data_IF_606560182636
#
_entry.id   IF_606560182636
#
_cell.length_a   1.000
_cell.length_b   1.000
_cell.length_c   1.000
_cell.angle_alpha   90.00
_cell.angle_beta   90.00
_cell.angle_gamma   90.00
#
_symmetry.space_group_name_H-M   'P 1'
#
loop_
_entity.id
_entity.type
_entity.pdbx_description
1 polymer ?
#
# COMPACT_ATOMS: atom_id res chain seq x y z
N UNK A 1 7.57 5.55 -2.82
CA UNK A 1 8.51 6.20 -2.12
C UNK A 1 7.96 7.61 -2.24
N UNK A 2 7.92 8.39 -1.28
CA UNK A 2 7.37 10.13 -1.70
C UNK A 2 7.42 10.39 -3.01
N UNK A 3 8.97 10.53 -3.12
CA UNK A 3 9.51 11.29 -4.27
C UNK A 3 9.09 10.60 -5.58
N UNK A 4 8.45 9.63 -5.68
CA UNK A 4 7.40 8.84 -6.74
C UNK A 4 6.22 9.20 -7.04
N UNK A 5 5.66 10.32 -6.27
CA UNK A 5 4.33 10.83 -6.23
C UNK A 5 4.05 12.25 -6.14
N UNK A 6 3.80 12.99 -7.56
CA UNK A 6 3.44 13.85 -8.19
C UNK A 6 2.30 14.72 -8.06
N UNK A 7 1.98 15.99 -7.55
CA UNK A 7 0.94 16.31 -7.88
C UNK A 7 0.70 16.94 -9.44
N UNK A 8 -0.50 16.99 -9.82
CA UNK A 8 -0.62 17.63 -11.33
C UNK A 8 -0.15 19.79 -11.41
N UNK A 9 -0.33 19.90 -12.33
CA UNK A 9 -0.66 21.54 -12.58
C UNK A 9 -2.20 22.14 -12.70
N UNK A 10 -1.90 23.23 -12.82
CA UNK A 10 -3.27 24.03 -13.40
C UNK A 10 -4.21 23.16 -12.80
N UNK A 11 -5.63 23.39 -13.69
CA UNK A 11 -6.70 22.83 -13.52
C UNK A 11 -6.73 21.42 -13.06
N UNK A 12 -5.65 20.76 -12.80
CA UNK A 12 -5.16 19.03 -12.23
C UNK A 12 -4.34 19.18 -10.99
N UNK A 13 -3.87 20.45 -10.34
CA UNK A 13 -3.72 20.08 -9.40
C UNK A 13 -3.77 19.22 -8.38
N UNK A 14 -4.77 18.85 -7.64
CA UNK A 14 -5.24 17.89 -7.02
C UNK A 14 -5.16 16.22 -7.75
N UNK A 15 -4.40 15.81 -9.02
CA UNK A 15 -4.43 14.83 -9.40
C UNK A 15 -3.22 14.71 -8.94
N UNK A 16 -3.26 13.62 -8.23
CA UNK A 16 -1.58 12.62 -7.89
C UNK A 16 -1.22 11.19 -8.41
N UNK A 17 -0.04 11.92 -9.41
CA UNK A 17 0.42 10.82 -10.36
C UNK A 17 1.51 9.72 -9.52
N UNK A 18 1.70 8.74 -9.70
CA UNK A 18 2.66 7.89 -9.50
C UNK A 18 3.74 8.22 -10.41
N UNK A 19 5.18 8.30 -10.64
CA UNK A 19 6.01 8.45 -11.77
C UNK A 19 7.33 7.07 -11.74
N UNK A 20 8.27 7.09 -12.12
CA UNK A 20 9.01 6.21 -12.28
C UNK A 20 9.04 4.90 -12.26
N UNK A 21 8.85 4.36 -13.45
CA UNK A 21 8.25 2.89 -13.20
C UNK A 21 10.14 1.90 -13.54
N UNK A 22 10.91 2.62 -13.70
CA UNK A 22 12.30 1.90 -13.51
C UNK A 22 12.57 0.81 -12.76
N UNK A 23 12.36 1.09 -12.15
CA UNK A 23 12.48 -0.78 -11.30
C UNK A 23 11.04 -1.71 -11.27
N UNK A 24 9.87 -1.16 -11.62
CA UNK A 24 8.93 -2.06 -11.90
C UNK A 24 9.05 -2.75 -12.53
N UNK A 25 8.05 -4.52 -12.04
CA UNK A 25 8.74 -5.89 -12.95
C UNK A 25 6.88 -6.46 -13.06
N UNK A 26 6.72 -7.00 -14.17
CA UNK A 26 5.79 -7.84 -14.46
C UNK A 26 5.66 -9.03 -13.54
N UNK A 27 4.19 -8.74 -12.32
CA UNK A 27 4.19 -10.04 -11.52
C UNK A 27 3.05 -11.07 -11.85
N UNK A 28 2.53 -11.02 -13.91
CA UNK A 28 1.50 -11.59 -13.86
C UNK A 28 1.64 -11.60 -15.27
N UNK A 29 1.17 -12.63 -15.81
CA UNK A 29 1.23 -12.71 -17.78
C UNK A 29 0.14 -13.80 -18.01
N UNK A 30 0.52 -15.58 -17.50
CA UNK A 30 -0.35 -15.66 -17.61
C UNK A 30 -0.39 -16.93 -16.23
N UNK A 31 0.86 -16.79 -15.51
CA UNK A 31 0.65 -17.40 -13.98
C UNK A 31 1.53 -16.20 -12.97
N UNK A 32 1.18 -16.23 -11.95
CA UNK A 32 1.95 -15.45 -11.20
C UNK A 32 3.52 -15.81 -10.95
N UNK A 33 4.05 -14.97 -11.20
CA UNK A 33 6.15 -14.97 -10.54
C UNK A 33 6.21 -16.19 -9.83
N UNK A 34 7.29 -16.83 -10.24
CA UNK A 34 7.89 -17.91 -8.72
C UNK A 34 8.38 -16.93 -7.60
N UNK A 35 7.95 -17.47 -6.29
CA UNK A 35 8.56 -17.22 -5.29
C UNK A 35 10.04 -16.98 -5.02
N UNK A 36 11.13 -16.25 -5.73
CA UNK A 36 12.15 -16.07 -5.48
C UNK A 36 13.15 -15.45 -3.92
N UNK A 37 14.17 -16.18 -3.23
CA UNK A 37 14.78 -15.84 -2.40
C UNK A 37 16.37 -15.54 -2.64
N UNK A 38 17.30 -14.97 -1.51
CA UNK A 38 18.69 -14.07 -1.97
C UNK A 38 18.81 -12.80 -2.84
N UNK A 39 17.96 -12.48 -3.30
CA UNK A 39 17.39 -11.24 -4.17
C UNK A 39 17.99 -9.82 -3.31
N UNK A 40 18.89 -9.20 -3.88
CA UNK A 40 19.22 -7.66 -3.02
C UNK A 40 17.75 -7.07 -3.28
N UNK A 41 18.29 -6.39 -2.22
CA UNK A 41 17.08 -5.01 -2.35
C UNK A 41 17.23 -4.15 -3.10
N UNK A 42 15.93 -3.86 -3.60
CA UNK A 42 15.83 -2.72 -4.43
C UNK A 42 14.60 -1.73 -3.99
N UNK A 43 15.30 -0.56 -4.28
CA UNK A 43 14.24 0.51 -4.24
C UNK A 43 14.98 1.39 -2.95
N UNK A 44 13.86 2.08 -1.91
CA UNK A 44 14.52 3.08 -0.77
C UNK A 44 14.23 2.01 0.31
N UNK A 45 15.24 1.50 0.80
CA UNK A 45 15.50 0.71 2.30
C UNK A 45 14.54 1.11 3.48
N UNK A 46 14.22 2.57 4.05
CA UNK A 46 13.31 3.29 4.77
C UNK A 46 11.71 2.52 4.21
N UNK A 47 11.03 2.53 2.93
CA UNK A 47 9.93 2.06 2.83
C UNK A 47 9.44 0.70 2.15
N UNK A 48 10.91 0.21 2.15
CA UNK A 48 11.02 -1.18 1.45
C UNK A 48 10.12 -2.57 2.75
N UNK A 49 8.76 -3.57 1.61
CA UNK A 49 8.98 -4.28 3.05
C UNK A 49 9.45 -5.03 4.20
N UNK A 50 9.20 -5.98 5.07
CA UNK A 50 10.17 -6.59 5.80
C UNK A 50 10.75 -8.09 4.91
N UNK A 51 9.96 -8.39 2.93
CA UNK A 51 10.42 -9.51 2.86
C UNK A 51 11.06 -8.92 1.63
N UNK A 52 11.18 -7.52 1.27
CA UNK A 52 11.99 -7.24 0.54
C UNK A 52 13.38 -7.41 1.33
N UNK A 53 13.74 -7.21 2.35
CA UNK A 53 14.65 -6.54 3.46
C UNK A 53 15.17 -8.51 3.53
N UNK A 54 14.36 -9.02 3.49
CA UNK A 54 14.68 -10.67 3.55
C UNK A 54 14.98 -11.58 2.20
N UNK A 55 15.30 -10.33 1.47
CA UNK A 55 15.52 -10.88 0.04
C UNK A 55 14.77 -11.70 -0.46
N UNK A 56 13.53 -11.72 -0.26
CA UNK A 56 12.49 -12.79 -1.22
C UNK A 56 11.71 -11.86 -2.50
N UNK A 57 11.68 -12.20 -3.37
CA UNK A 57 10.62 -11.58 -4.24
C UNK A 57 9.52 -10.90 -3.88
N UNK A 58 9.65 -9.72 -4.33
CA UNK A 58 8.36 -8.56 -4.69
C UNK A 58 7.18 -9.16 -5.29
N UNK A 59 5.59 -8.67 -4.40
CA UNK A 59 4.69 -8.76 -5.29
C UNK A 59 3.80 -7.78 -4.41
N UNK A 60 2.35 -7.61 -4.88
CA UNK A 60 1.52 -6.42 -4.57
C UNK A 60 1.45 -6.23 -3.24
N UNK A 61 1.99 -7.41 -2.23
CA UNK A 61 1.51 -7.06 -0.89
C UNK A 61 2.88 -6.11 -0.69
N UNK A 62 3.86 -5.98 -1.48
CA UNK A 62 5.14 -5.32 -1.00
C UNK A 62 5.14 -3.96 -1.25
N UNK A 63 4.55 -3.86 -1.90
CA UNK A 63 4.18 -2.13 -2.60
C UNK A 63 2.75 -1.70 -1.73
N UNK A 64 2.13 -2.30 -1.55
CA UNK A 64 0.82 -1.85 0.25
C UNK A 64 1.64 -2.22 1.33
N UNK A 65 2.35 -2.57 1.81
CA UNK A 65 3.27 -2.82 2.97
C UNK A 65 4.45 -1.31 2.84
N UNK A 66 4.82 -0.93 2.20
CA UNK A 66 5.70 0.07 1.55
C UNK A 66 4.72 1.62 1.37
N UNK A 67 3.81 1.36 1.38
CA UNK A 67 2.56 2.91 1.43
C UNK A 67 2.24 2.87 2.62
N UNK A 68 2.05 1.49 3.45
CA UNK A 68 1.26 2.13 5.19
C UNK A 68 2.70 2.78 5.39
N UNK A 69 4.06 1.84 5.17
CA UNK A 69 5.30 2.75 6.10
C UNK A 69 5.54 4.49 5.91
N UNK A 70 5.10 4.63 4.33
CA UNK A 70 5.12 6.09 3.63
C UNK A 70 3.70 7.00 4.65
N UNK A 71 2.86 6.38 4.59
CA UNK A 71 1.33 6.89 5.30
C UNK A 71 2.41 6.96 6.88
N UNK A 72 2.79 5.85 7.17
CA UNK A 72 3.08 6.13 9.10
C UNK A 72 4.25 7.15 8.83
N UNK A 73 5.29 7.50 7.66
CA UNK A 73 6.23 8.55 7.54
C UNK A 73 5.97 10.15 7.48
N UNK A 74 4.40 10.31 7.12
CA UNK A 74 3.30 11.44 6.77
C UNK A 74 3.51 12.00 8.03
N UNK A 75 2.88 10.88 8.78
CA UNK A 75 2.01 11.06 10.23
C UNK A 75 3.13 11.49 11.18
N UNK A 76 4.22 10.78 11.53
CA UNK A 76 4.94 11.06 12.45
C UNK A 76 6.08 11.89 12.31
N UNK A 77 6.87 12.38 10.81
CA UNK A 77 7.92 12.84 10.41
C UNK A 77 8.91 11.74 10.40
N UNK A 78 8.82 11.09 10.87
CA UNK A 78 10.09 10.13 10.90
C UNK A 78 9.74 8.95 11.20
N UNK A 79 10.52 7.53 11.05
CA UNK A 79 10.15 6.03 11.29
C UNK A 79 11.31 5.84 12.29
N UNK A 80 10.65 4.68 13.55
CA UNK A 80 11.76 4.20 14.18
C UNK A 80 12.79 3.45 13.53
N UNK A 81 13.04 2.97 12.78
CA UNK A 81 14.42 2.91 12.25
C UNK A 81 14.93 3.95 11.21
N UNK A 82 14.42 5.07 10.96
CA UNK A 82 14.81 6.43 10.66
C UNK A 82 16.34 6.85 11.24
N UNK A 83 17.54 7.08 10.40
CA UNK A 83 18.48 7.94 11.24
C UNK A 83 19.77 6.65 12.32
N UNK A 84 19.67 5.39 11.96
CA UNK A 84 20.46 4.32 12.07
C UNK A 84 22.06 4.51 11.57
N UNK A 85 23.17 4.46 12.49
CA UNK A 85 24.38 4.57 12.47
C UNK A 85 24.51 2.97 11.76
N UNK A 86 25.46 3.02 10.90
CA UNK A 86 26.10 1.82 10.38
C UNK A 86 27.35 2.10 9.93
N UNK A 87 28.51 1.67 9.70
CA UNK A 87 29.63 1.63 8.82
C UNK A 87 29.47 1.00 7.39
N UNK A 88 28.87 0.20 7.06
CA UNK A 88 28.42 -0.31 5.41
C UNK A 88 26.96 0.07 5.30
N UNK A 89 26.79 -0.26 4.02
CA UNK A 89 25.46 -0.63 3.70
C UNK A 89 24.54 -1.75 4.09
N UNK A 90 25.16 -3.09 3.60
CA UNK A 90 24.73 -4.12 4.40
C UNK A 90 24.59 -4.23 5.81
N UNK A 91 25.22 -3.64 6.63
CA UNK A 91 24.65 -3.51 8.21
C UNK A 91 23.60 -2.41 8.54
N UNK A 92 23.57 -1.22 7.52
CA UNK A 92 22.12 -0.55 7.44
C UNK A 92 21.23 -0.92 7.47
N UNK A 93 20.89 -1.77 6.13
CA UNK A 93 19.75 -2.34 5.96
C UNK A 93 19.30 -3.73 7.11
N UNK A 94 20.69 -4.46 7.35
CA UNK A 94 20.38 -5.18 8.75
C UNK A 94 19.44 -4.92 9.85
N UNK A 95 20.75 -3.35 10.34
CA UNK A 95 19.83 -2.50 11.09
C UNK A 95 18.50 -2.10 10.85
N UNK A 96 17.78 -1.46 9.62
CA UNK A 96 16.61 -1.18 9.28
C UNK A 96 15.99 -2.43 9.66
N UNK A 97 16.04 -3.49 8.82
CA UNK A 97 15.05 -4.63 9.11
C UNK A 97 14.87 -5.31 10.50
N UNK A 98 16.03 -5.20 11.12
CA UNK A 98 15.60 -5.86 12.53
C UNK A 98 14.99 -4.77 13.28
N UNK A 99 14.99 -3.27 13.40
CA UNK A 99 14.04 -2.60 13.58
C UNK A 99 12.82 -2.30 12.98
N UNK A 100 12.09 -2.93 11.92
CA UNK A 100 10.84 -3.14 11.12
C UNK A 100 10.59 -4.42 12.18
N UNK A 101 11.25 -5.66 12.30
CA UNK A 101 10.67 -6.35 12.92
C UNK A 101 10.26 -6.70 14.12
N UNK A 102 11.01 -5.92 15.19
CA UNK A 102 11.19 -5.45 16.51
C UNK A 102 10.03 -4.54 16.49
N UNK A 103 9.68 -3.49 16.13
CA UNK A 103 8.64 -2.97 16.09
C UNK A 103 7.61 -2.98 15.78
N UNK A 104 6.51 -3.38 17.01
CA UNK A 104 5.30 -3.31 16.95
C UNK A 104 4.26 -2.82 16.37
N UNK A 105 3.33 -3.31 15.70
CA UNK A 105 2.61 -2.15 14.68
C UNK A 105 1.79 -1.36 15.41
N UNK A 106 1.28 -2.25 16.70
CA UNK A 106 0.47 -1.29 17.83
C UNK A 106 1.25 -0.04 18.24
N UNK A 107 2.84 -0.19 18.05
CA UNK A 107 3.70 0.90 18.71
C UNK A 107 3.68 2.37 17.98
N UNK A 108 4.50 1.10 16.65
CA UNK A 108 4.07 2.08 15.31
C UNK A 108 3.27 3.30 15.46
N UNK A 109 1.82 2.69 15.15
CA UNK A 109 0.92 3.51 14.99
C UNK A 109 0.29 3.76 15.87
N UNK A 110 1.01 4.13 17.01
CA UNK A 110 0.01 4.38 18.34
C UNK A 110 0.20 6.04 18.02
N UNK A 111 -1.25 6.36 18.83
CA UNK A 111 -1.87 7.81 18.91
C UNK A 111 -2.18 8.20 17.68
N UNK A 112 -2.31 7.61 16.40
CA UNK A 112 -3.24 7.56 15.14
C UNK A 112 -4.21 6.80 14.58
N UNK A 113 -5.30 6.78 14.07
CA UNK A 113 -6.15 6.15 13.82
C UNK A 113 -5.81 4.86 13.23
N UNK A 114 -6.72 3.70 13.77
CA UNK A 114 -6.44 2.41 14.08
C UNK A 114 -6.38 1.73 12.69
N UNK A 115 -6.78 2.46 11.86
CA UNK A 115 -6.96 1.82 10.20
C UNK A 115 -5.46 1.61 9.84
N UNK A 116 -4.79 2.65 10.45
CA UNK A 116 -3.63 2.71 9.54
C UNK A 116 -2.80 1.36 10.42
N UNK A 117 -2.72 1.11 11.42
CA UNK A 117 -2.54 -0.72 11.97
C UNK A 117 -3.13 -1.91 11.11
N UNK A 118 -4.24 -1.90 11.14
CA UNK A 118 -5.49 -2.31 10.33
C UNK A 118 -5.08 -2.79 8.74
N UNK A 119 -4.59 -1.73 8.19
CA UNK A 119 -4.00 -1.74 6.93
C UNK A 119 -2.43 -2.37 6.68
N UNK A 120 -1.27 -1.84 7.58
CA UNK A 120 -0.39 -2.46 7.78
C UNK A 120 -0.16 -3.67 8.30
N UNK A 121 -1.13 -4.17 9.40
CA UNK A 121 -1.45 -5.55 9.09
C UNK A 121 -2.31 -6.49 8.14
N UNK A 122 -3.05 -5.88 7.34
CA UNK A 122 -3.59 -6.76 6.11
C UNK A 122 -2.53 -6.95 5.21
N UNK A 123 -2.03 -5.77 5.12
CA UNK A 123 -0.85 -5.88 4.13
C UNK A 123 0.57 -6.96 4.62
N UNK A 124 0.69 -7.16 6.06
CA UNK A 124 1.63 -8.29 6.06
C UNK A 124 1.49 -9.44 5.67
N UNK A 125 0.29 -9.82 6.39
CA UNK A 125 -0.97 -10.98 6.53
C UNK A 125 -1.09 -11.41 5.21
N UNK A 126 -0.88 -10.91 4.06
CA UNK A 126 -1.09 -11.36 2.39
C UNK A 126 -0.39 -12.03 2.02
N UNK A 127 -0.44 -13.52 1.83
CA UNK A 127 -0.37 -14.13 0.77
C UNK A 127 0.48 -14.12 -0.40
N UNK A 128 1.93 -14.37 -1.06
CA UNK A 128 2.76 -13.79 -2.42
C UNK A 128 1.94 -13.75 -3.29
N UNK A 129 0.64 -14.40 -3.62
CA UNK A 129 0.47 -14.48 -4.82
C UNK A 129 -1.54 -13.89 -4.11
N UNK A 130 -1.39 -13.76 -3.23
CA UNK A 130 -2.77 -13.22 -2.92
C UNK A 130 -3.11 -11.70 -3.74
N UNK A 131 -4.63 -11.69 -4.17
CA UNK A 131 -4.88 -10.58 -4.49
C UNK A 131 -5.77 -9.66 -3.20
N UNK A 132 -5.10 -8.27 -3.44
CA UNK A 132 -5.35 -7.68 -2.00
C UNK A 132 -6.89 -7.11 -2.51
N UNK A 133 -7.41 -7.03 -1.55
CA UNK A 133 -8.59 -6.53 -1.52
C UNK A 133 -9.03 -4.97 -0.84
N UNK A 134 -8.68 -4.15 -2.35
CA UNK A 134 -8.61 -2.71 -2.61
C UNK A 134 -9.69 -1.89 -2.06
N UNK A 135 -10.68 -2.45 -2.60
CA UNK A 135 -12.22 -1.62 -2.17
C UNK A 135 -12.01 -1.94 -0.37
N UNK A 136 -11.85 -2.78 0.20
CA UNK A 136 -11.71 -2.38 1.83
C UNK A 136 -10.35 -1.61 2.71
N UNK A 137 -9.44 -1.78 1.73
CA UNK A 137 -8.31 -1.16 2.34
C UNK A 137 -8.52 0.62 2.24
N UNK A 138 -9.60 0.89 0.39
CA UNK A 138 -9.78 2.39 0.61
C UNK A 138 -10.91 2.34 1.25
N UNK A 139 -11.86 1.53 2.24
CA UNK A 139 -12.85 2.33 3.18
C UNK A 139 -12.39 2.68 4.44
N UNK A 140 -10.91 1.74 4.42
CA UNK A 140 -9.93 1.84 5.92
C UNK A 140 -9.99 3.19 6.28
N UNK A 141 -9.56 4.07 5.03
CA UNK A 141 -8.89 5.17 4.88
C UNK A 141 -10.72 6.44 4.37
N UNK A 142 -11.73 5.97 4.30
CA UNK A 142 -12.69 6.95 3.91
C UNK A 142 -13.49 6.72 5.79
N UNK A 143 -13.12 5.89 6.24
CA UNK A 143 -13.55 6.25 7.77
C UNK A 143 -13.00 6.97 8.62
N UNK A 144 -11.47 6.83 8.43
CA UNK A 144 -11.02 7.96 9.24
C UNK A 144 -11.20 9.15 8.69
N UNK A 145 -11.66 9.56 7.32
CA UNK A 145 -11.77 10.95 6.68
C UNK A 145 -13.24 11.09 7.61
N UNK A 146 -14.20 10.62 7.35
CA UNK A 146 -15.47 10.56 8.48
C UNK A 146 -15.43 10.94 9.73
N UNK A 147 -14.60 10.28 10.00
CA UNK A 147 -14.15 10.21 11.73
C UNK A 147 -14.00 11.81 12.07
N UNK A 148 -12.60 12.35 11.14
CA UNK A 148 -11.65 13.38 11.09
C UNK A 148 -12.81 14.50 11.24
N UNK A 149 -14.12 14.52 10.36
CA UNK A 149 -14.89 15.49 9.95
C UNK A 149 -15.42 16.20 8.77
N UNK A 150 -15.78 16.99 8.33
CA UNK A 150 -15.87 17.32 7.56
C UNK A 150 -14.58 18.29 6.61
N UNK A 151 -14.18 17.01 5.83
CA UNK A 151 -12.85 17.35 5.50
C UNK A 151 -13.46 17.74 3.75
N UNK A 152 -12.85 18.88 3.40
CA UNK A 152 -13.13 19.83 1.95
C UNK A 152 -12.26 18.98 0.75
N UNK A 153 -12.89 18.60 0.16
CA UNK A 153 -12.05 17.87 -1.27
C UNK A 153 -11.15 19.20 -1.24
N UNK A 154 -9.84 18.19 -1.75
CA UNK A 154 -8.61 19.34 -2.38
C UNK A 154 -8.20 20.04 -0.98
N UNK A 155 -8.85 20.39 0.02
CA UNK A 155 -7.76 21.05 1.14
C UNK A 155 -6.70 20.79 1.36
N UNK A 156 -5.77 20.48 0.99
CA UNK A 156 -4.29 20.15 0.88
C UNK A 156 -3.40 21.75 1.62
N UNK A 157 -2.77 21.26 2.59
CA UNK A 157 -2.15 22.37 3.39
C UNK A 157 -1.42 23.12 2.46
N UNK A 158 -0.76 22.99 1.33
CA UNK A 158 0.19 23.49 0.24
C UNK A 158 -0.93 24.34 -0.91
N UNK A 159 -1.97 24.19 -0.55
CA UNK A 159 -3.02 24.34 -1.80
C UNK A 159 -3.56 25.89 -0.85
N UNK A 160 -3.80 25.96 0.50
CA UNK A 160 -4.36 26.96 1.13
C UNK A 160 -3.97 28.03 0.63
N UNK A 161 -5.01 29.14 0.42
CA UNK A 161 -5.18 30.73 -0.15
C UNK A 161 -5.07 31.09 -1.23
N UNK A 162 -5.10 29.26 -2.32
CA UNK A 162 -4.71 29.46 -3.72
C UNK A 162 -5.84 29.29 -4.03
N UNK A 163 -6.18 30.48 -5.65
CA UNK A 163 -7.44 30.29 -6.16
C UNK A 163 -7.27 29.02 -7.21
N UNK A 164 -7.96 28.28 -6.78
CA UNK A 164 -8.13 26.71 -7.78
C UNK A 164 -8.74 26.39 -9.20
N UNK A 165 -9.65 27.49 -9.59
CA UNK A 165 -10.02 27.82 -10.29
C UNK A 165 -11.29 26.74 -10.49
N UNK A 166 -11.05 26.19 -12.10
CA UNK A 166 -12.14 24.99 -12.60
C UNK A 166 -11.64 23.89 -12.40
N UNK A 167 -11.41 22.87 -11.40
CA UNK A 167 -10.66 21.57 -11.42
C UNK A 167 -11.45 20.84 -12.81
N UNK A 168 -10.40 19.91 -13.25
CA UNK A 168 -10.63 18.47 -14.10
C UNK A 168 -11.12 17.49 -13.16
N UNK A 169 -12.17 17.00 -12.87
CA UNK A 169 -12.61 15.58 -12.05
C UNK A 169 -11.65 14.59 -12.49
N UNK A 170 -11.04 13.69 -11.43
CA UNK A 170 -9.95 12.91 -11.27
C UNK A 170 -11.59 11.83 -12.31
N UNK A 171 -11.49 10.92 -13.47
CA UNK A 171 -11.98 10.05 -14.08
C UNK A 171 -11.83 8.63 -13.33
N UNK A 172 -12.63 8.29 -12.25
CA UNK A 172 -12.29 6.75 -11.70
C UNK A 172 -13.35 5.65 -12.41
N UNK A 173 -13.72 5.87 -13.66
CA UNK A 173 -14.68 4.83 -14.19
C UNK A 173 -13.82 3.93 -14.79
N UNK A 174 -12.57 3.81 -14.70
CA UNK A 174 -11.90 2.91 -15.52
C UNK A 174 -11.32 1.94 -14.25
N UNK A 175 -11.73 1.43 -13.49
CA UNK A 175 -11.22 0.26 -12.83
C UNK A 175 -10.39 -0.37 -12.89
N UNK A 176 -8.77 -0.20 -13.14
CA UNK A 176 -8.41 -1.21 -13.80
C UNK A 176 -7.98 -2.71 -13.09
N UNK A 177 -8.86 -3.10 -14.10
CA UNK A 177 -8.70 -4.61 -13.76
C UNK A 177 -7.67 -5.10 -13.77
N UNK A 178 -7.18 -6.19 -12.29
CA UNK A 178 -5.98 -7.21 -12.30
C UNK A 178 -5.75 -7.80 -13.59
N UNK A 179 -4.93 -8.01 -13.86
CA UNK A 179 -4.03 -9.03 -14.66
C UNK A 179 -4.67 -10.38 -14.42
N UNK A 180 -4.76 -10.78 -13.37
CA UNK A 180 -5.21 -12.16 -12.86
C UNK A 180 -6.82 -12.45 -12.44
N UNK A 181 -7.76 -10.91 -12.33
CA UNK A 181 -8.81 -11.55 -11.85
C UNK A 181 -9.54 -12.37 -12.92
N UNK A 182 -9.29 -12.86 -14.19
CA UNK A 182 -10.04 -14.34 -14.65
C UNK A 182 -9.77 -15.45 -14.04
N UNK A 183 -7.95 -15.64 -13.49
CA UNK A 183 -8.16 -16.68 -12.89
C UNK A 183 -8.78 -16.90 -11.16
N UNK A 184 -9.36 -15.85 -10.46
CA UNK A 184 -9.89 -15.81 -9.33
C UNK A 184 -11.66 -16.26 -9.31
N UNK A 185 -12.00 -16.31 -10.60
CA UNK A 185 -13.48 -16.68 -11.10
C UNK A 185 -13.40 -18.07 -11.11
N UNK A 186 -12.68 -18.59 -10.97
CA UNK A 186 -12.56 -20.23 -11.61
C UNK A 186 -12.07 -20.90 -10.01
N UNK A 187 -11.66 -20.49 -9.07
CA UNK A 187 -11.53 -20.94 -7.51
C UNK A 187 -12.68 -21.02 -6.62
N UNK A 188 -13.60 -20.25 -6.76
CA UNK A 188 -15.17 -20.30 -6.01
C UNK A 188 -16.16 -20.65 -6.05
N UNK A 189 -16.22 -21.69 -6.91
CA UNK A 189 -18.04 -22.53 -7.04
C UNK A 189 -17.85 -23.16 -5.45
N UNK A 190 -18.16 -21.96 -4.82
CA UNK A 190 -19.49 -22.46 -3.35
C UNK A 190 -20.76 -23.40 -4.13
N UNK A 191 -20.49 -24.67 -4.04
CA UNK A 191 -21.78 -25.55 -4.04
C UNK A 191 -22.54 -24.57 -2.82
N UNK A 192 -23.50 -23.69 -2.82
CA UNK A 192 -24.43 -24.33 -2.36
C UNK A 192 -25.59 -25.21 -2.36
N UNK A 193 -25.05 -26.52 -1.67
CA UNK A 193 -25.92 -27.51 -1.58
C UNK A 193 -27.78 -27.11 -1.03
N UNK A 194 -28.42 -27.06 -1.62
CA UNK A 194 -30.05 -26.73 -1.10
C UNK A 194 -30.17 -27.42 -0.01
N UNK A 195 -30.78 -27.31 0.87
CA UNK A 195 -31.90 -28.39 1.44
C UNK A 195 -33.18 -28.34 1.28
N UNK A 196 -33.60 -29.62 0.54
CA UNK A 196 -34.86 -29.75 0.02
C UNK A 196 -36.04 -29.24 1.41
N UNK A 197 -36.97 -28.46 1.12
CA UNK A 197 -38.13 -28.65 1.48
C UNK A 197 -39.04 -30.07 0.76
N UNK A 198 -39.32 -30.80 1.53
CA UNK A 198 -40.34 -32.02 1.34
C UNK A 198 -41.56 -31.26 2.35
N UNK A 199 -42.38 -30.94 0.69
CA UNK A 199 -43.78 -30.87 1.12
C UNK A 199 -44.25 -32.51 1.27
N UNK A 200 -45.21 -32.53 2.11
CA UNK A 200 -46.01 -34.04 2.50
C UNK A 200 -46.96 -33.10 3.81
#
# INVERSE_FOLDING_TARGET
KPENFMFGIKNKIHHLYLIDFGLSKHYFHDKHVPIRTRLSLTGTARYASINAHRGVEQSRRDDLEAVGHMLMYFLRGSLPWSGLEAKTQEEKYRKIREKKQAVPLKELCANFPKQFEEYLQYSRNLEFKATPDYPMLHKLFQDVREAEGPLEDHHFQWLEGKDLGSLVPINWSDAVEQPDAGEQKTGFRFWFCGRHVVRD
#
